data_IF_287659435975
#
_entry.id   IF_287659435975
#
_cell.length_a   1.000
_cell.length_b   1.000
_cell.length_c   1.000
_cell.angle_alpha   90.00
_cell.angle_beta   90.00
_cell.angle_gamma   90.00
#
_symmetry.space_group_name_H-M   'P 1'
#
loop_
_entity.id
_entity.type
_entity.pdbx_description
1 polymer ?
#
# COMPACT_ATOMS: atom_id res chain seq x y z
N UNK A 1 4.52 -2.62 14.39
CA UNK A 1 4.25 -1.84 13.17
C UNK A 1 3.32 -0.44 13.28
N UNK A 2 2.71 -0.10 13.75
CA UNK A 2 1.65 1.25 14.49
C UNK A 2 1.96 2.04 14.77
N UNK A 3 3.59 1.70 15.77
CA UNK A 3 3.95 2.73 16.33
C UNK A 3 4.93 3.07 15.46
N UNK A 4 5.42 2.08 14.31
CA UNK A 4 6.51 3.20 13.36
C UNK A 4 6.13 3.71 11.98
N UNK A 5 4.69 3.49 12.04
CA UNK A 5 3.72 4.71 11.02
C UNK A 5 3.15 5.52 11.68
N UNK A 6 2.97 5.26 13.27
CA UNK A 6 2.72 6.87 13.71
C UNK A 6 3.72 7.93 13.65
N UNK A 7 5.37 7.26 14.07
CA UNK A 7 6.18 8.15 14.13
C UNK A 7 6.71 8.47 12.49
N UNK A 8 6.34 7.92 11.57
CA UNK A 8 6.73 8.57 10.30
C UNK A 8 5.44 9.49 9.71
N UNK A 9 4.43 9.10 10.07
CA UNK A 9 3.07 10.33 10.50
C UNK A 9 3.40 11.60 10.84
N UNK A 10 3.70 11.09 12.33
CA UNK A 10 4.85 12.33 13.46
C UNK A 10 5.31 13.67 12.32
N UNK A 11 6.61 12.87 11.71
CA UNK A 11 7.59 13.63 11.16
C UNK A 11 7.38 14.26 9.90
N UNK A 12 5.77 13.75 8.99
CA UNK A 12 5.43 14.39 8.07
C UNK A 12 4.26 15.20 8.76
N UNK A 13 4.16 15.37 9.52
CA UNK A 13 3.32 16.49 10.22
C UNK A 13 3.93 17.34 10.61
N UNK A 14 5.24 17.28 11.22
CA UNK A 14 5.71 18.04 11.86
C UNK A 14 6.32 19.40 10.35
N UNK A 15 6.86 18.43 9.38
CA UNK A 15 7.57 18.98 8.36
C UNK A 15 5.81 19.52 7.42
N UNK A 16 5.10 19.38 7.62
CA UNK A 16 3.60 20.35 7.11
C UNK A 16 3.70 21.95 8.03
N UNK A 17 4.17 21.27 9.18
CA UNK A 17 3.99 22.67 10.35
C UNK A 17 5.38 23.17 9.56
N UNK A 18 6.25 23.12 9.86
CA UNK A 18 7.53 23.84 8.96
C UNK A 18 7.10 24.36 7.77
N UNK A 19 6.61 23.95 6.86
CA UNK A 19 5.95 24.21 5.30
C UNK A 19 5.02 25.37 5.44
N UNK A 20 4.18 25.21 6.52
CA UNK A 20 3.24 26.39 6.83
C UNK A 20 4.23 27.23 7.86
N UNK A 21 4.74 26.79 8.59
CA UNK A 21 5.50 28.25 9.05
C UNK A 21 6.35 29.20 8.13
N UNK A 22 7.24 28.32 6.91
CA UNK A 22 7.82 29.00 5.94
C UNK A 22 6.97 29.97 5.15
N UNK A 23 6.13 29.56 4.77
CA UNK A 23 4.97 30.33 4.39
C UNK A 23 4.20 31.47 4.53
N UNK A 24 3.77 31.84 5.79
CA UNK A 24 3.75 32.27 6.96
C UNK A 24 4.84 33.63 6.93
N UNK A 25 6.40 33.07 7.07
CA UNK A 25 7.15 33.95 7.17
C UNK A 25 7.45 34.88 5.70
N UNK A 26 7.36 33.84 4.57
CA UNK A 26 7.38 34.41 3.10
C UNK A 26 6.39 35.42 2.91
N UNK A 27 4.68 35.61 3.54
CA UNK A 27 4.05 36.88 3.40
C UNK A 27 4.04 37.52 4.14
N UNK A 28 5.12 37.39 5.40
CA UNK A 28 5.49 38.92 6.54
C UNK A 28 6.40 39.74 5.88
N UNK A 29 7.49 38.56 5.11
CA UNK A 29 8.63 39.32 4.31
C UNK A 29 8.38 40.29 3.39
N UNK A 30 7.62 39.39 2.44
CA UNK A 30 6.70 40.38 1.36
C UNK A 30 5.34 41.18 1.66
N UNK A 31 5.54 41.68 2.37
CA UNK A 31 4.78 42.96 3.04
C UNK A 31 4.23 43.82 1.62
N UNK A 32 4.90 44.29 0.95
CA UNK A 32 4.54 45.19 -0.11
C UNK A 32 3.57 44.28 -1.21
N UNK A 33 3.10 42.55 -1.10
CA UNK A 33 1.98 42.03 -2.19
C UNK A 33 1.04 41.62 -1.09
N UNK A 34 -0.43 41.88 -1.60
CA UNK A 34 -1.24 41.65 -0.50
C UNK A 34 -1.96 40.16 -1.10
N UNK A 35 -1.65 39.58 -0.27
CA UNK A 35 -2.37 37.95 -0.16
C UNK A 35 -3.84 37.53 -0.82
N UNK A 36 -4.78 38.98 -1.22
CA UNK A 36 -5.45 38.21 -2.25
C UNK A 36 -4.96 38.68 -3.50
N UNK A 37 -3.81 39.07 -3.96
CA UNK A 37 -2.53 39.23 -5.24
C UNK A 37 -2.78 38.07 -6.02
N UNK A 38 -2.81 38.75 -7.26
CA UNK A 38 -2.84 36.85 -8.48
C UNK A 38 -1.21 36.56 -7.88
N UNK A 39 -0.31 37.03 -8.03
CA UNK A 39 1.20 36.82 -7.62
C UNK A 39 1.42 35.85 -6.06
N UNK A 40 0.90 36.06 -4.88
CA UNK A 40 0.73 35.44 -4.20
C UNK A 40 0.19 34.70 -4.15
N UNK A 41 -1.04 34.15 -4.93
CA UNK A 41 -1.61 33.09 -5.06
C UNK A 41 -0.98 32.26 -6.08
N UNK A 42 -0.24 32.63 -7.22
CA UNK A 42 0.32 31.79 -7.81
C UNK A 42 1.65 31.27 -7.04
N UNK A 43 2.19 32.30 -6.29
CA UNK A 43 3.57 31.53 -5.55
C UNK A 43 2.92 30.04 -4.30
N UNK A 44 1.72 30.77 -4.07
CA UNK A 44 1.18 29.17 -3.19
C UNK A 44 1.25 27.96 -3.70
N UNK A 45 0.06 28.83 -5.11
CA UNK A 45 0.30 27.26 -6.03
C UNK A 45 1.29 26.44 -6.21
N UNK A 46 2.63 27.05 -6.59
CA UNK A 46 3.83 26.70 -6.63
C UNK A 46 4.32 25.94 -5.27
N UNK A 47 3.77 26.22 -4.39
CA UNK A 47 4.06 25.27 -3.15
C UNK A 47 3.57 24.05 -2.91
N UNK A 48 1.74 24.85 -3.67
CA UNK A 48 1.12 23.39 -3.40
C UNK A 48 1.74 22.26 -4.23
N UNK A 49 1.89 22.43 -5.34
CA UNK A 49 2.49 21.64 -6.23
C UNK A 49 3.96 20.75 -6.05
N UNK A 50 4.69 21.56 -5.24
CA UNK A 50 6.26 20.85 -4.60
C UNK A 50 5.41 20.00 -3.35
N UNK A 51 4.45 20.09 -2.87
CA UNK A 51 4.02 19.51 -1.63
C UNK A 51 3.35 18.28 -2.43
N UNK A 52 2.41 18.58 -3.21
CA UNK A 52 2.15 17.06 -3.74
C UNK A 52 2.73 16.56 -4.64
N UNK A 53 4.08 16.88 -5.19
CA UNK A 53 5.46 15.76 -6.21
C UNK A 53 5.98 14.86 -4.68
N UNK A 54 6.17 15.60 -3.39
CA UNK A 54 7.05 15.26 -2.70
C UNK A 54 5.91 14.27 -1.53
N UNK A 55 4.76 14.40 -1.94
CA UNK A 55 3.91 13.12 -1.25
C UNK A 55 3.36 12.23 -2.41
N UNK A 56 3.64 12.24 -3.97
CA UNK A 56 3.70 11.55 -4.87
C UNK A 56 4.93 10.85 -5.18
N UNK A 57 6.22 11.32 -4.80
CA UNK A 57 7.08 10.63 -4.19
C UNK A 57 7.63 9.53 -2.85
N UNK A 58 7.06 10.02 -2.22
CA UNK A 58 7.26 9.58 -0.73
C UNK A 58 6.07 7.81 -1.09
N UNK A 59 5.00 8.12 -1.76
CA UNK A 59 4.02 6.87 -1.92
C UNK A 59 4.89 6.48 -2.82
N UNK A 60 5.36 6.63 -4.02
CA UNK A 60 6.03 6.08 -5.20
C UNK A 60 7.58 5.00 -5.06
N UNK A 61 8.11 5.76 -3.60
CA UNK A 61 8.86 4.74 -2.50
C UNK A 61 8.43 4.03 -1.68
N UNK A 62 7.39 3.87 -1.23
CA UNK A 62 6.63 3.01 0.00
C UNK A 62 6.06 1.96 -1.00
N UNK A 63 5.55 2.27 -2.66
CA UNK A 63 5.30 1.31 -3.43
C UNK A 63 6.73 0.22 -4.10
N UNK A 64 7.46 0.48 -4.59
CA UNK A 64 8.75 0.87 -5.07
C UNK A 64 9.19 -0.19 -3.84
N UNK A 65 9.31 -0.08 -2.90
CA UNK A 65 9.91 -1.15 -1.62
C UNK A 65 8.80 -2.27 -2.12
N UNK A 66 7.54 -2.06 -1.68
CA UNK A 66 6.35 -3.61 -1.41
C UNK A 66 6.55 -4.36 -2.60
N UNK A 67 6.89 -3.91 -4.03
CA UNK A 67 7.15 -4.94 -5.47
C UNK A 67 7.98 -5.29 -4.92
N UNK A 68 9.57 -4.91 -4.77
CA UNK A 68 10.88 -5.59 -5.19
C UNK A 68 10.57 -6.92 -4.05
N UNK A 69 9.73 -6.97 -3.06
CA UNK A 69 9.87 -7.96 -1.83
C UNK A 69 8.42 -8.90 -2.19
N UNK A 70 7.65 -8.56 -3.07
CA UNK A 70 6.59 -9.40 -3.89
C UNK A 70 6.84 -10.16 -4.92
N UNK A 71 7.29 -9.48 -5.85
CA UNK A 71 7.62 -9.46 -7.46
C UNK A 71 8.70 -11.11 -7.71
N UNK A 72 8.55 -11.58 -8.60
CA UNK A 72 9.42 -12.96 -7.83
C UNK A 72 10.63 -12.67 -8.72
N UNK A 73 10.54 -12.13 -9.98
CA UNK A 73 12.00 -11.86 -10.46
C UNK A 73 12.75 -11.08 -9.78
N UNK A 74 12.04 -9.91 -9.20
CA UNK A 74 12.74 -8.99 -8.52
C UNK A 74 13.79 -9.86 -7.32
N UNK A 75 12.77 -10.62 -6.41
CA UNK A 75 13.49 -11.59 -4.90
C UNK A 75 14.10 -12.17 -5.89
N UNK A 76 13.67 -13.25 -6.91
CA UNK A 76 15.04 -14.09 -7.05
C UNK A 76 16.51 -13.45 -7.75
N UNK A 77 16.12 -11.87 -8.14
CA UNK A 77 17.05 -11.05 -9.08
C UNK A 77 18.56 -10.51 -7.72
N UNK A 78 17.90 -10.18 -6.64
CA UNK A 78 18.21 -9.40 -5.72
C UNK A 78 18.22 -10.18 -4.62
N UNK A 79 18.25 -11.72 -4.66
CA UNK A 79 18.47 -12.77 -3.11
C UNK A 79 17.78 -12.09 -1.95
N UNK A 80 16.45 -11.37 -2.12
CA UNK A 80 15.61 -10.51 -1.23
C UNK A 80 14.79 -11.46 -0.53
N UNK A 81 15.04 -11.89 0.68
CA UNK A 81 14.31 -12.36 2.17
C UNK A 81 12.69 -12.04 1.92
N UNK A 82 11.64 -13.19 1.64
CA UNK A 82 10.21 -12.69 1.61
C UNK A 82 9.70 -12.05 2.39
N UNK A 83 8.95 -11.31 2.04
CA UNK A 83 8.31 -10.14 3.22
C UNK A 83 7.04 -11.00 3.70
N UNK A 84 6.54 -11.95 3.58
CA UNK A 84 5.40 -12.88 3.34
C UNK A 84 5.55 -14.35 3.26
N UNK A 85 5.60 -14.76 4.53
CA UNK A 85 5.41 -16.21 4.58
C UNK A 85 3.41 -16.74 4.55
N UNK A 86 3.41 -17.80 3.59
CA UNK A 86 2.19 -18.28 3.69
C UNK A 86 2.30 -19.86 3.66
N UNK A 87 1.62 -20.47 4.47
CA UNK A 87 1.58 -22.08 5.14
C UNK A 87 0.09 -22.80 3.99
N UNK A 88 0.28 -23.62 3.30
CA UNK A 88 -0.65 -24.87 2.98
C UNK A 88 -1.08 -25.79 4.06
N UNK A 89 -1.91 -25.70 5.12
CA UNK A 89 -1.88 -27.52 6.09
C UNK A 89 -3.18 -27.43 5.56
N UNK A 90 -3.68 -29.36 5.77
CA UNK A 90 -4.53 -29.98 5.98
C UNK A 90 -5.17 -30.13 7.31
N UNK A 91 -6.32 -29.25 7.14
CA UNK A 91 -7.22 -29.41 8.63
C UNK A 91 -8.56 -30.29 7.75
N UNK A 92 -8.35 -31.64 7.86
CA UNK A 92 -9.32 -32.27 7.54
C UNK A 92 -10.51 -31.94 7.81
N UNK A 93 -11.48 -32.14 6.26
CA UNK A 93 -11.00 -32.66 5.33
C UNK A 93 -10.87 -31.55 4.24
N UNK A 94 -10.56 -30.94 4.38
CA UNK A 94 -10.07 -29.62 3.71
C UNK A 94 -8.39 -29.11 3.93
N UNK A 95 -8.02 -28.33 2.54
CA UNK A 95 -6.76 -28.21 2.63
C UNK A 95 -7.01 -26.22 2.91
N UNK A 96 -6.19 -25.32 3.47
CA UNK A 96 -6.75 -24.01 3.90
C UNK A 96 -5.35 -23.29 4.18
N UNK A 97 -5.10 -21.94 3.66
CA UNK A 97 -4.29 -21.28 3.81
C UNK A 97 -4.26 -20.48 4.60
N UNK A 98 -2.71 -20.46 5.46
CA UNK A 98 -2.63 -19.95 6.43
C UNK A 98 -1.33 -18.80 6.74
N UNK A 99 -1.37 -17.40 6.73
CA UNK A 99 -2.87 -16.86 6.17
C UNK A 99 -3.66 -17.61 4.87
N UNK A 100 -5.15 -17.24 5.17
CA UNK A 100 -5.83 -17.30 3.70
C UNK A 100 -5.31 -16.22 2.50
N UNK A 101 -5.23 -16.16 1.69
CA UNK A 101 -4.58 -15.51 0.82
C UNK A 101 -5.25 -14.81 0.35
N UNK A 102 -6.98 -14.75 -0.36
CA UNK A 102 -7.66 -13.79 -0.82
C UNK A 102 -8.04 -12.72 1.05
N UNK A 103 -9.03 -12.46 0.35
CA UNK A 103 -9.68 -11.37 1.08
C UNK A 103 -10.66 -12.27 2.25
N UNK A 104 -10.55 -12.00 2.97
CA UNK A 104 -11.56 -12.48 4.70
C UNK A 104 -12.37 -11.41 5.25
N UNK A 105 -12.94 -12.25 5.72
CA UNK A 105 -14.48 -11.00 6.14
C UNK A 105 -14.01 -10.83 8.11
N UNK A 106 -12.74 -10.83 8.35
CA UNK A 106 -11.93 -10.27 9.02
C UNK A 106 -10.78 -8.98 8.90
N UNK A 107 -10.77 -9.26 7.48
CA UNK A 107 -9.92 -8.21 6.91
C UNK A 107 -7.89 -8.66 7.48
N UNK A 108 -7.95 -10.02 7.49
CA UNK A 108 -6.43 -10.55 7.92
C UNK A 108 -5.99 -11.49 6.98
N UNK A 109 -6.51 -11.54 5.77
CA UNK A 109 -6.05 -12.47 4.55
C UNK A 109 -5.06 -11.21 3.74
N UNK A 110 -4.09 -11.90 3.21
CA UNK A 110 -3.35 -11.82 2.37
C UNK A 110 -3.20 -10.58 2.04
N UNK A 111 -4.06 -10.48 0.94
CA UNK A 111 -4.50 -9.22 -0.02
C UNK A 111 -5.37 -8.09 0.73
N UNK A 112 -6.34 -8.64 2.06
CA UNK A 112 -6.35 -7.57 2.83
C UNK A 112 -5.22 -6.50 3.08
N UNK A 113 -4.16 -7.40 3.71
CA UNK A 113 -3.40 -6.94 4.22
C UNK A 113 -2.27 -6.15 3.29
N UNK A 114 -2.13 -6.55 2.47
CA UNK A 114 -1.93 -5.44 0.83
C UNK A 114 -2.49 -3.95 0.67
N UNK A 115 -3.59 -4.22 0.16
CA UNK A 115 -4.75 -3.23 0.43
C UNK A 115 -4.44 -2.22 1.51
N UNK A 116 -4.41 -2.96 2.61
CA UNK A 116 -4.30 -1.92 3.65
C UNK A 116 -2.87 -1.20 3.86
N UNK A 117 -2.14 -1.93 3.31
CA UNK A 117 -0.51 -1.04 3.09
C UNK A 117 -0.76 0.03 1.85
N UNK A 118 -0.94 -0.27 0.76
CA UNK A 118 -1.29 0.42 -0.56
C UNK A 118 -1.98 1.69 0.25
N UNK A 119 -3.76 1.62 0.79
CA UNK A 119 -4.48 2.32 1.88
C UNK A 119 -3.88 3.25 2.37
N UNK A 120 -2.97 2.79 3.16
CA UNK A 120 -1.99 3.79 4.10
C UNK A 120 -0.91 4.37 3.70
N UNK A 121 -0.31 3.85 2.41
CA UNK A 121 0.73 5.30 1.74
C UNK A 121 -0.24 5.84 1.31
N UNK A 122 -1.32 5.90 0.51
CA UNK A 122 -2.11 7.10 0.01
C UNK A 122 -2.92 8.45 1.07
N UNK A 123 -3.12 7.41 2.06
CA UNK A 123 -3.24 8.13 3.38
C UNK A 123 -2.42 9.59 3.89
N UNK A 124 -1.21 9.14 3.45
CA UNK A 124 -0.55 10.46 4.20
C UNK A 124 -0.85 12.15 3.20
N UNK A 125 -1.40 12.19 2.33
CA UNK A 125 -2.27 13.07 1.72
C UNK A 125 -2.65 14.21 2.68
N UNK A 126 -3.28 13.10 3.60
CA UNK A 126 -4.36 13.43 4.91
C UNK A 126 -3.52 14.25 5.97
N UNK A 127 -2.48 13.99 6.04
CA UNK A 127 -1.71 14.45 7.37
C UNK A 127 -1.24 16.01 7.12
N UNK A 128 -1.74 16.42 5.60
CA UNK A 128 -1.30 17.89 5.84
C UNK A 128 -3.05 18.60 5.29
N UNK A 129 -3.03 20.14 5.48
CA UNK A 129 -4.32 20.95 5.18
C UNK A 129 -3.43 21.59 3.99
N UNK A 130 -4.64 21.66 2.92
CA UNK A 130 -3.71 22.65 1.85
C UNK A 130 -3.31 23.99 2.09
N UNK A 131 -2.43 24.48 1.59
CA UNK A 131 -1.90 25.83 1.90
C UNK A 131 -2.93 27.40 1.59
N UNK A 132 -3.78 27.11 0.60
CA UNK A 132 -4.36 27.76 -0.27
C UNK A 132 -5.41 28.40 0.28
N UNK A 133 -6.50 27.43 0.96
CA UNK A 133 -8.17 27.54 1.16
C UNK A 133 -7.74 27.09 3.03
N UNK A 134 -7.06 26.78 3.29
CA UNK A 134 -6.39 26.28 4.66
C UNK A 134 -7.55 25.05 5.33
N UNK A 135 -8.57 24.87 4.34
CA UNK A 135 -9.04 23.43 4.54
C UNK A 135 -9.27 22.18 3.46
N UNK A 136 -9.34 21.31 3.45
CA UNK A 136 -9.62 19.99 3.14
C UNK A 136 -7.83 19.30 2.94
N UNK A 137 -7.50 18.78 2.08
CA UNK A 137 -6.00 18.11 2.51
C UNK A 137 -5.59 17.56 0.60
N UNK A 138 -4.47 16.81 0.20
CA UNK A 138 -4.31 16.59 -0.85
C UNK A 138 -4.82 15.41 -1.69
N UNK A 139 -5.38 14.88 -0.84
CA UNK A 139 -6.14 13.06 -1.32
C UNK A 139 -6.49 13.38 -3.01
N UNK A 140 -7.30 14.05 -3.24
CA UNK A 140 -7.53 14.21 -4.60
C UNK A 140 -6.80 14.18 -5.58
N UNK A 141 -5.58 15.00 -5.55
CA UNK A 141 -4.90 15.07 -6.38
C UNK A 141 -3.78 14.34 -6.61
N UNK A 142 -3.93 13.04 -5.10
CA UNK A 142 -2.71 12.03 -5.13
C UNK A 142 -3.55 11.17 -5.82
N UNK A 143 -4.80 10.53 -5.65
CA UNK A 143 -5.55 9.88 -6.16
C UNK A 143 -5.56 9.85 -7.96
N UNK A 144 -5.27 11.26 -8.14
CA UNK A 144 -5.69 11.92 -9.96
C UNK A 144 -3.87 11.46 -10.62
N UNK A 145 -2.87 11.28 -9.35
CA UNK A 145 -1.10 11.38 -10.22
C UNK A 145 -1.17 10.00 -10.81
N UNK A 146 -0.85 10.13 -11.98
CA UNK A 146 -1.08 9.16 -12.98
C UNK A 146 0.19 8.16 -12.64
N UNK A 147 1.70 8.61 -11.97
CA UNK A 147 2.31 7.84 -11.47
C UNK A 147 2.25 6.76 -10.51
N UNK A 148 1.61 7.96 -9.12
CA UNK A 148 1.11 7.24 -8.80
C UNK A 148 -0.07 5.74 -8.65
N UNK A 149 -1.35 6.40 -9.52
CA UNK A 149 -2.20 5.16 -10.05
C UNK A 149 -1.40 3.95 -11.08
N UNK A 150 -0.18 3.73 -11.72
CA UNK A 150 0.40 3.29 -12.94
C UNK A 150 1.01 2.14 -11.24
N UNK A 151 1.71 3.21 -10.55
CA UNK A 151 2.23 2.18 -9.86
C UNK A 151 2.01 1.48 -8.87
N UNK A 152 0.55 1.89 -8.01
CA UNK A 152 -0.38 0.68 -7.38
C UNK A 152 -0.94 0.12 -8.36
N UNK A 153 -1.33 -0.14 -9.67
CA UNK A 153 -1.71 -0.76 -10.50
C UNK A 153 -0.56 -2.37 -11.09
N UNK A 154 0.27 -1.87 -10.75
CA UNK A 154 1.15 -2.42 -10.76
C UNK A 154 1.79 -3.85 -10.28
N UNK A 155 1.36 -2.95 -8.78
CA UNK A 155 1.76 -3.69 -7.30
C UNK A 155 0.14 -4.23 -7.56
N UNK A 156 -0.57 -4.44 -7.79
CA UNK A 156 -1.87 -5.08 -7.79
C UNK A 156 -1.81 -6.02 -8.45
N UNK A 157 -1.55 -6.20 -9.65
CA UNK A 157 -1.57 -7.55 -10.76
C UNK A 157 -0.13 -8.25 -10.65
N UNK A 158 0.65 -8.06 -9.52
CA UNK A 158 1.91 -8.66 -9.01
C UNK A 158 1.27 -9.95 -7.64
N UNK A 159 0.45 -9.10 -7.22
CA UNK A 159 -0.44 -9.54 -5.73
C UNK A 159 -1.20 -10.81 -6.44
N UNK A 160 -2.20 -10.21 -7.05
CA UNK A 160 -3.07 -11.23 -7.96
C UNK A 160 -2.35 -11.87 -8.80
N UNK A 161 -1.14 -12.25 -9.75
CA UNK A 161 -0.67 -13.06 -10.64
C UNK A 161 0.09 -14.32 -9.61
N UNK A 162 0.25 -13.99 -8.27
CA UNK A 162 1.12 -14.52 -6.86
C UNK A 162 -0.17 -15.32 -6.46
N UNK A 163 -1.11 -14.66 -6.02
CA UNK A 163 -2.39 -15.32 -5.67
C UNK A 163 -2.78 -16.36 -6.79
N UNK A 164 -3.15 -16.24 -8.13
CA UNK A 164 -3.49 -17.24 -9.10
C UNK A 164 -2.31 -18.20 -8.92
N UNK A 165 -1.36 -18.30 -8.95
CA UNK A 165 -0.16 -19.22 -8.32
C UNK A 165 -0.03 -20.32 -7.33
N UNK A 166 -0.47 -19.53 -6.24
CA UNK A 166 -1.08 -20.48 -4.79
C UNK A 166 -2.25 -21.05 -5.07
N UNK A 167 -3.33 -20.47 -5.83
CA UNK A 167 -4.63 -21.46 -5.92
C UNK A 167 -4.08 -22.62 -6.49
N UNK A 168 -3.46 -22.51 -8.01
CA UNK A 168 -2.84 -23.44 -8.54
C UNK A 168 -1.92 -24.18 -7.76
N UNK A 169 -1.54 -24.15 -7.12
CA UNK A 169 -0.27 -24.89 -6.22
C UNK A 169 -1.20 -25.25 -5.10
N UNK A 170 -2.02 -25.06 -5.05
CA UNK A 170 -3.26 -25.59 -4.29
C UNK A 170 -4.16 -26.92 -4.29
N UNK A 171 -5.12 -26.73 -5.91
CA UNK A 171 -5.68 -27.40 -6.64
C UNK A 171 -4.29 -28.49 -6.94
N UNK A 172 -3.53 -28.45 -6.70
CA UNK A 172 -2.27 -29.66 -7.18
C UNK A 172 -2.56 -31.16 -6.67
N UNK A 173 -2.92 -30.64 -5.31
CA UNK A 173 -3.13 -31.18 -4.18
C UNK A 173 -4.87 -31.85 -4.71
N UNK A 174 -5.68 -31.57 -4.78
CA UNK A 174 -7.19 -31.86 -5.22
C UNK A 174 -7.11 -33.65 -5.93
N UNK A 175 -5.51 -33.83 -6.60
CA UNK A 175 -5.62 -35.34 -6.96
C UNK A 175 -5.59 -36.70 -5.67
N UNK A 176 -4.87 -35.88 -4.54
CA UNK A 176 -4.68 -36.41 -3.34
C UNK A 176 -5.57 -36.54 -2.53
N UNK A 177 -6.86 -36.22 -2.84
CA UNK A 177 -7.88 -36.12 -1.28
C UNK A 177 -8.32 -36.98 -0.92
N UNK A 178 -8.22 -38.41 -1.78
CA UNK A 178 -8.79 -39.41 -1.46
C UNK A 178 -7.86 -39.86 -0.16
N UNK A 179 -6.57 -39.76 0.27
CA UNK A 179 -5.63 -39.91 1.12
C UNK A 179 -6.01 -39.35 2.18
N UNK A 180 -7.29 -38.49 2.04
CA UNK A 180 -8.03 -37.66 3.70
C UNK A 180 -9.74 -37.78 3.74
N UNK A 181 -9.93 -38.25 2.52
CA UNK A 181 -11.23 -37.32 2.46
C UNK A 181 -11.97 -39.22 2.49
N UNK A 182 -11.17 -40.28 2.19
CA UNK A 182 -11.55 -41.70 2.57
C UNK A 182 -11.53 -42.66 3.82
N UNK A 183 -12.05 -43.12 4.35
CA UNK A 183 -12.13 -43.84 5.72
C UNK A 183 -11.36 -44.67 5.22
N UNK A 184 -10.33 -44.95 6.33
CA UNK A 184 -9.18 -46.41 5.85
C UNK A 184 -9.41 -47.82 5.84
N UNK A 185 -11.03 -48.25 6.42
CA UNK A 185 -11.92 -49.18 5.95
C UNK A 185 -12.04 -49.53 4.37
N UNK A 186 -12.56 -48.37 4.43
CA UNK A 186 -13.20 -48.32 2.30
C UNK A 186 -12.06 -48.70 2.05
N UNK A 187 -11.30 -47.43 2.00
CA UNK A 187 -9.74 -47.52 0.98
C UNK A 187 -9.13 -48.72 1.22
N UNK A 188 -9.06 -49.60 1.96
CA UNK A 188 -8.85 -51.07 2.27
C UNK A 188 -9.82 -52.31 1.22
N UNK A 189 -11.06 -52.25 1.56
CA UNK A 189 -11.99 -53.35 0.53
C UNK A 189 -11.99 -52.98 -0.69
N UNK A 190 -11.17 -51.64 -1.29
CA UNK A 190 -11.26 -51.15 -2.91
C UNK A 190 -9.95 -52.06 -3.65
N UNK A 191 -8.91 -52.63 -3.03
CA UNK A 191 -7.74 -53.37 -3.30
C UNK A 191 -8.10 -54.86 -3.00
#
# INVERSE_FOLDING_TARGET
>A
QKDLQAKRNDEIVEGAAAITRYLAASSKALKDIPRASKAWKDYVEYVNDIVIEGFSNAIMASVAYVNEQVNPELVSKNETVPLVEVQLELQAPDICWKPEIGETADGEGVRDRFNSWIGNFQAIGTLMKRLDIGEGNYTLELEEDYNVMDAISAIQDVVLANEAECIAFKESYTKYEYLWKTDLPTAHATF
#
